data_IF_684913003523
#
_entry.id   IF_684913003523
#
_cell.length_a   1.000
_cell.length_b   1.000
_cell.length_c   1.000
_cell.angle_alpha   90.00
_cell.angle_beta   90.00
_cell.angle_gamma   90.00
#
_symmetry.space_group_name_H-M   'P 1'
#
loop_
_entity.id
_entity.type
_entity.pdbx_description
1 polymer ?
#
# COMPACT_ATOMS: atom_id res chain seq x y z
N UNK A 1 41.47 -23.52 20.15
CA UNK A 1 39.71 -23.55 20.97
C UNK A 1 38.72 -23.70 19.90
N UNK A 2 37.87 -24.47 19.76
CA UNK A 2 36.63 -24.73 19.09
C UNK A 2 35.40 -23.76 19.66
N UNK A 3 35.03 -22.75 19.16
CA UNK A 3 34.14 -21.85 18.95
C UNK A 3 32.73 -22.35 18.47
N UNK A 4 32.47 -23.02 19.32
CA UNK A 4 31.13 -23.94 19.33
C UNK A 4 29.61 -22.95 18.72
N UNK A 5 29.29 -23.50 17.53
CA UNK A 5 28.26 -22.57 16.77
C UNK A 5 27.14 -22.99 17.47
N UNK A 6 26.59 -22.73 18.63
CA UNK A 6 24.99 -22.74 18.98
C UNK A 6 24.17 -21.90 17.98
N UNK A 7 23.75 -22.42 17.00
CA UNK A 7 22.79 -21.93 16.17
C UNK A 7 21.11 -22.85 17.29
N UNK A 8 20.76 -21.41 18.02
CA UNK A 8 19.16 -22.15 18.89
C UNK A 8 18.11 -22.21 17.81
N UNK A 9 18.25 -23.16 17.06
CA UNK A 9 16.36 -23.19 16.66
C UNK A 9 15.99 -23.26 17.61
N UNK A 10 15.63 -21.95 17.90
CA UNK A 10 13.81 -21.73 18.14
C UNK A 10 12.67 -22.44 17.43
N UNK A 11 12.63 -23.16 17.81
CA UNK A 11 10.99 -24.11 17.33
C UNK A 11 10.22 -23.26 17.39
N UNK A 12 9.65 -22.54 16.09
CA UNK A 12 8.49 -21.77 16.67
C UNK A 12 7.30 -22.43 16.88
N UNK A 13 6.49 -22.30 17.34
CA UNK A 13 5.06 -22.82 17.72
C UNK A 13 4.45 -22.82 16.30
N UNK A 14 4.45 -24.06 15.44
CA UNK A 14 3.89 -23.35 13.79
C UNK A 14 2.49 -22.96 13.93
N UNK A 15 2.58 -21.96 13.84
CA UNK A 15 1.67 -20.45 13.42
C UNK A 15 0.56 -21.23 12.28
N UNK A 16 -0.42 -20.51 11.60
CA UNK A 16 -1.30 -21.03 10.67
C UNK A 16 -0.19 -21.13 9.73
N UNK A 17 -0.63 -21.35 8.53
CA UNK A 17 0.03 -21.34 7.48
C UNK A 17 0.17 -19.71 6.57
N UNK A 18 0.93 -19.18 6.28
CA UNK A 18 1.02 -17.93 5.46
C UNK A 18 -0.24 -17.43 4.71
N UNK A 19 -0.26 -18.35 3.76
CA UNK A 19 -2.01 -18.45 2.93
C UNK A 19 -2.93 -17.99 3.90
N UNK A 20 -3.43 -19.13 4.59
CA UNK A 20 -4.36 -19.64 5.46
C UNK A 20 -4.47 -17.92 6.50
N UNK A 21 -3.37 -17.21 6.83
CA UNK A 21 -4.04 -15.98 7.88
C UNK A 21 -4.11 -15.03 7.34
N UNK A 22 -3.38 -14.77 5.85
CA UNK A 22 -3.37 -13.79 4.89
C UNK A 22 -5.06 -14.19 4.49
N UNK A 23 -5.90 -15.06 3.97
CA UNK A 23 -6.87 -15.37 3.84
C UNK A 23 -7.80 -15.24 4.91
N UNK A 24 -7.63 -15.56 6.20
CA UNK A 24 -8.56 -14.83 7.39
C UNK A 24 -8.76 -13.92 7.49
N UNK A 25 -7.68 -12.62 6.90
CA UNK A 25 -7.73 -11.21 7.39
C UNK A 25 -8.45 -10.74 6.48
N UNK A 26 -8.42 -11.44 4.75
CA UNK A 26 -9.09 -10.88 3.94
C UNK A 26 -10.46 -11.18 3.92
N UNK A 27 -11.26 -12.63 4.98
CA UNK A 27 -12.48 -12.72 5.00
C UNK A 27 -13.41 -11.73 6.10
N UNK A 28 -12.01 -11.22 7.32
CA UNK A 28 -12.75 -10.72 8.05
C UNK A 28 -12.41 -9.22 7.17
N UNK A 29 -12.21 -8.54 6.33
CA UNK A 29 -12.21 -7.25 6.22
C UNK A 29 -13.33 -7.17 5.38
N UNK A 30 -13.94 -8.20 4.50
CA UNK A 30 -15.44 -8.22 3.77
C UNK A 30 -16.37 -8.56 4.46
N UNK A 31 -16.17 -10.16 4.92
CA UNK A 31 -17.78 -9.80 6.02
C UNK A 31 -17.76 -8.58 7.33
N UNK A 32 -16.74 -8.03 8.22
CA UNK A 32 -17.31 -6.96 8.93
C UNK A 32 -17.84 -6.39 8.67
N UNK A 33 -18.69 -5.71 9.54
CA UNK A 33 -19.65 -4.19 10.03
C UNK A 33 -18.64 -3.64 10.84
N UNK A 34 -17.85 -4.07 11.17
CA UNK A 34 -16.78 -2.80 12.08
C UNK A 34 -15.94 -2.18 11.36
N UNK A 35 -16.32 -0.78 11.50
CA UNK A 35 -14.88 -0.29 10.61
C UNK A 35 -13.39 -0.34 11.59
N UNK A 36 -13.70 -0.27 12.39
CA UNK A 36 -12.11 -0.45 13.36
C UNK A 36 -11.91 -1.60 13.15
N UNK A 37 -12.21 -3.10 12.53
CA UNK A 37 -11.96 -3.75 12.69
C UNK A 37 -11.03 -4.00 10.80
N UNK A 38 -12.20 -3.40 10.02
CA UNK A 38 -11.75 -3.22 8.84
C UNK A 38 -10.59 -2.46 8.88
N UNK A 39 -10.22 -1.13 9.16
CA UNK A 39 -8.74 -0.72 9.65
C UNK A 39 -7.82 -1.69 10.21
N UNK A 40 -7.94 -2.59 11.41
CA UNK A 40 -6.87 -2.97 11.87
C UNK A 40 -6.59 -3.98 10.75
N UNK A 41 -7.77 -4.62 10.21
CA UNK A 41 -7.39 -5.82 8.60
C UNK A 41 -6.34 -5.40 8.01
N UNK A 42 -6.73 -3.66 7.37
CA UNK A 42 -6.38 -3.34 6.63
C UNK A 42 -4.71 -2.98 6.75
N UNK A 43 -4.39 -2.36 7.76
CA UNK A 43 -3.18 -1.97 8.05
C UNK A 43 -2.23 -3.55 8.42
N UNK A 44 -3.05 -4.51 9.04
CA UNK A 44 -1.83 -5.83 8.65
C UNK A 44 -1.94 -5.81 7.31
N UNK A 45 -2.80 -6.01 6.54
CA UNK A 45 -2.67 -6.38 5.33
C UNK A 45 -1.40 -5.43 4.40
N UNK A 46 -1.55 -4.17 4.89
CA UNK A 46 -0.36 -3.21 4.86
C UNK A 46 1.20 -3.48 4.84
N UNK A 47 1.03 -4.07 5.98
CA UNK A 47 2.53 -4.38 6.68
C UNK A 47 2.76 -5.73 5.95
N UNK A 48 2.06 -6.88 5.87
CA UNK A 48 2.63 -7.84 5.31
C UNK A 48 2.76 -7.40 3.79
N UNK A 49 2.43 -6.67 2.82
CA UNK A 49 2.32 -5.90 1.60
C UNK A 49 3.92 -5.42 1.73
N UNK A 50 4.74 -5.20 2.54
CA UNK A 50 6.32 -4.69 3.08
C UNK A 50 7.14 -5.57 2.29
N UNK A 51 7.15 -6.75 2.43
CA UNK A 51 7.86 -8.11 2.51
C UNK A 51 7.75 -8.79 1.37
N UNK A 52 8.37 -8.87 0.53
CA UNK A 52 8.25 -10.08 -0.97
C UNK A 52 7.79 -11.33 -0.93
N UNK A 53 8.35 -11.82 -0.16
CA UNK A 53 8.18 -13.44 0.59
C UNK A 53 6.57 -13.70 0.48
N UNK A 54 5.72 -12.79 0.96
CA UNK A 54 4.11 -12.51 0.63
C UNK A 54 3.42 -12.22 -0.81
N UNK A 55 4.42 -11.44 -1.95
CA UNK A 55 3.43 -11.48 -3.09
C UNK A 55 2.70 -12.42 -3.66
N UNK A 56 3.53 -13.70 -3.90
CA UNK A 56 2.42 -14.81 -4.27
C UNK A 56 1.49 -15.02 -3.95
N UNK A 57 1.33 -15.08 -2.32
CA UNK A 57 -0.07 -15.21 -1.31
C UNK A 57 -1.04 -14.13 -1.54
N UNK A 58 -0.63 -12.41 -1.57
CA UNK A 58 -1.88 -11.62 -2.04
C UNK A 58 -1.74 -11.74 -3.57
N UNK A 59 -0.95 -12.01 -4.19
CA UNK A 59 -2.17 -12.29 -5.18
C UNK A 59 -3.03 -12.93 -5.75
N UNK A 60 -2.41 -13.78 -5.06
CA UNK A 60 -3.53 -15.19 -5.13
C UNK A 60 -5.13 -14.80 -4.65
N UNK A 61 -4.67 -13.71 -3.45
CA UNK A 61 -5.90 -13.32 -2.27
C UNK A 61 -6.38 -12.46 -3.48
N UNK A 62 -5.95 -11.80 -4.24
CA UNK A 62 -6.12 -10.61 -5.15
C UNK A 62 -6.12 -9.08 -3.69
N UNK A 63 -4.90 -9.13 -3.06
CA UNK A 63 -4.80 -7.84 -2.03
C UNK A 63 -4.71 -6.52 -2.29
N UNK A 64 -3.91 -6.55 -3.94
CA UNK A 64 -4.05 -5.04 -4.55
C UNK A 64 -5.54 -4.67 -4.63
N UNK A 65 -6.09 -5.61 -5.09
CA UNK A 65 -7.17 -5.57 -5.53
C UNK A 65 -8.58 -4.44 -4.72
N UNK A 66 -8.37 -5.19 -3.25
CA UNK A 66 -8.85 -4.32 -2.02
C UNK A 66 -8.78 -3.01 -1.56
N UNK A 67 -6.97 -3.23 -1.74
CA UNK A 67 -6.28 -1.77 -1.59
C UNK A 67 -6.54 -0.51 -2.43
N UNK A 68 -6.98 -1.18 -3.61
CA UNK A 68 -7.75 -0.13 -4.82
C UNK A 68 -9.10 0.43 -4.22
N UNK A 69 -9.65 -0.70 -3.76
CA UNK A 69 -11.14 -0.40 -3.33
C UNK A 69 -10.83 0.42 -2.31
N UNK A 70 -10.26 0.47 -1.51
CA UNK A 70 -10.05 1.33 -0.05
C UNK A 70 -9.49 2.73 -0.26
N UNK A 71 -9.60 3.26 -1.37
CA UNK A 71 -8.27 4.21 -1.07
C UNK A 71 -9.69 5.45 -1.65
N UNK A 72 -11.16 5.09 -1.61
CA UNK A 72 -11.96 6.35 -2.71
C UNK A 72 -12.70 6.30 -0.82
N UNK A 73 -13.51 4.65 -0.59
CA UNK A 73 -14.51 5.14 0.76
C UNK A 73 -13.97 5.56 1.93
N UNK A 74 -14.87 5.80 3.03
CA UNK A 74 -14.52 5.16 4.45
C UNK A 74 -13.53 6.26 5.04
N UNK A 75 -13.29 5.94 6.50
CA UNK A 75 -12.67 7.41 7.01
C UNK A 75 -11.39 7.44 6.55
N UNK A 76 -10.35 8.60 6.93
CA UNK A 76 -8.94 9.08 5.69
C UNK A 76 -7.93 7.95 6.20
N UNK A 77 -7.98 7.72 7.72
CA UNK A 77 -6.99 6.60 7.53
C UNK A 77 -6.92 5.42 7.00
N UNK A 78 -8.38 4.84 6.74
CA UNK A 78 -8.63 3.72 5.95
C UNK A 78 -7.80 3.97 4.61
N UNK A 79 -7.77 4.94 3.74
CA UNK A 79 -7.08 5.57 2.67
C UNK A 79 -5.30 5.63 2.69
N UNK A 80 -5.18 6.02 4.31
CA UNK A 80 -4.06 6.13 4.20
C UNK A 80 -2.82 4.30 4.38
N UNK A 81 -3.81 3.66 5.40
CA UNK A 81 -3.20 2.18 4.94
C UNK A 81 -3.49 1.88 3.85
N UNK A 82 -4.74 2.05 3.06
CA UNK A 82 -4.58 1.70 1.21
C UNK A 82 -3.56 2.35 0.69
N UNK A 83 -3.45 3.40 0.74
CA UNK A 83 -2.33 3.97 -0.28
C UNK A 83 -0.60 3.33 0.37
N UNK A 84 -0.50 3.30 1.38
CA UNK A 84 0.41 2.67 2.31
C UNK A 84 0.87 1.07 1.53
N UNK A 85 -0.06 -0.08 1.77
CA UNK A 85 0.01 -1.09 1.00
C UNK A 85 0.19 -1.04 -0.76
N UNK A 86 -0.71 -0.31 -1.17
CA UNK A 86 0.09 -0.12 -2.57
C UNK A 86 1.76 0.21 -2.63
N UNK A 87 1.92 1.70 -1.97
CA UNK A 87 3.28 1.88 -1.91
C UNK A 87 4.24 0.77 -1.79
N UNK A 88 4.03 0.08 -0.41
CA UNK A 88 4.82 -1.29 0.03
C UNK A 88 5.04 -2.21 -1.40
N UNK A 89 4.26 -2.46 -2.10
CA UNK A 89 4.06 -3.57 -3.16
C UNK A 89 4.16 -3.27 -4.63
N UNK A 90 4.07 -1.95 -4.58
CA UNK A 90 3.74 -1.40 -6.12
C UNK A 90 4.91 -1.60 -7.13
N UNK A 91 6.37 -1.47 -6.60
CA UNK A 91 7.62 -1.93 -7.30
C UNK A 91 7.37 -3.54 -8.04
N UNK A 92 6.78 -4.55 -7.46
CA UNK A 92 6.41 -5.64 -7.88
C UNK A 92 5.96 -5.48 -9.29
N UNK A 93 6.88 -5.81 -10.32
CA UNK A 93 6.07 -5.82 -11.82
C UNK A 93 4.75 -6.61 -12.22
N UNK A 94 4.63 -7.80 -11.62
CA UNK A 94 2.95 -7.59 -11.87
C UNK A 94 1.97 -7.20 -11.31
N UNK A 95 1.81 -6.56 -10.12
CA UNK A 95 1.23 -5.82 -9.34
C UNK A 95 1.73 -4.24 -9.62
N UNK A 96 2.62 -3.87 -10.07
CA UNK A 96 2.85 -2.47 -11.49
C UNK A 96 1.78 -2.56 -12.33
N UNK A 97 1.91 -3.65 -12.52
CA UNK A 97 0.98 -3.38 -14.39
C UNK A 97 -0.48 -3.80 -13.71
N UNK A 98 -0.78 -4.28 -13.16
CA UNK A 98 -2.35 -4.84 -12.19
C UNK A 98 -2.63 -2.93 -12.02
N UNK A 99 -2.16 -2.28 -10.81
CA UNK A 99 -2.50 -1.21 -10.52
C UNK A 99 -2.73 -0.08 -11.18
N UNK A 100 -1.82 0.12 -12.68
CA UNK A 100 -1.85 0.60 -13.23
C UNK A 100 -2.98 0.95 -14.52
N UNK A 101 -3.34 -0.53 -14.83
CA UNK A 101 -4.72 -1.15 -15.31
C UNK A 101 -5.31 -0.83 -14.65
N UNK A 102 -6.07 -0.45 -13.48
CA UNK A 102 -6.96 -0.56 -12.77
C UNK A 102 -7.40 0.60 -11.86
N UNK A 103 -6.93 1.90 -12.29
CA UNK A 103 -7.21 3.11 -12.09
C UNK A 103 -6.68 3.68 -10.74
N UNK A 104 -5.45 3.03 -10.26
CA UNK A 104 -4.54 3.41 -9.39
C UNK A 104 -4.18 4.93 -9.08
N UNK A 105 -3.92 5.51 -10.43
CA UNK A 105 -3.70 7.17 -10.37
C UNK A 105 -4.31 7.71 -10.17
N UNK A 106 -5.56 7.66 -10.33
CA UNK A 106 -6.30 8.39 -9.93
C UNK A 106 -7.28 8.57 -8.48
N UNK A 107 -6.50 7.52 -8.01
CA UNK A 107 -6.78 7.39 -6.39
C UNK A 107 -5.30 8.14 -5.60
N UNK A 108 -3.92 7.51 -6.42
CA UNK A 108 -2.87 8.92 -6.36
C UNK A 108 -3.44 9.85 -5.61
N UNK A 109 -3.95 10.59 -7.18
CA UNK A 109 -3.92 12.14 -7.42
C UNK A 109 -5.06 12.83 -6.77
N UNK A 110 -6.40 12.28 -6.60
CA UNK A 110 -7.31 12.57 -5.16
C UNK A 110 -6.20 12.30 -3.66
N UNK A 111 -5.71 11.44 -3.84
CA UNK A 111 -5.19 11.09 -2.22
C UNK A 111 -4.15 12.27 -1.86
N UNK A 112 -3.27 13.15 -3.01
CA UNK A 112 -2.04 13.98 -2.96
C UNK A 112 -2.65 15.20 -2.53
N UNK A 113 -3.52 15.88 -2.61
CA UNK A 113 -4.12 16.89 -2.34
C UNK A 113 -4.82 16.94 -0.74
N UNK A 114 -4.86 15.78 0.19
CA UNK A 114 -5.11 16.08 1.43
C UNK A 114 -4.17 16.49 2.63
N UNK A 115 -4.49 17.48 2.99
CA UNK A 115 -3.94 17.92 4.39
C UNK A 115 -3.48 16.96 5.14
N UNK A 116 -3.60 15.45 5.12
CA UNK A 116 -2.75 14.34 5.75
C UNK A 116 -1.93 14.00 5.35
N UNK A 117 -0.47 14.30 6.03
CA UNK A 117 0.72 14.28 5.85
C UNK A 117 0.97 12.57 5.33
N UNK A 118 0.62 11.90 6.32
CA UNK A 118 0.84 10.13 5.56
C UNK A 118 -0.09 9.85 4.28
N UNK A 119 -0.89 10.13 4.15
CA UNK A 119 -1.66 9.68 3.08
C UNK A 119 -0.69 10.49 2.00
N UNK A 120 -0.59 11.72 1.81
CA UNK A 120 0.17 12.96 0.76
C UNK A 120 1.66 11.86 0.78
N UNK A 121 2.57 11.76 1.49
CA UNK A 121 3.50 10.88 1.47
C UNK A 121 3.78 9.13 1.20
N UNK A 122 2.44 8.90 1.49
CA UNK A 122 2.75 7.36 0.71
C UNK A 122 2.35 7.23 -0.50
N UNK A 123 0.93 8.52 -1.21
CA UNK A 123 0.74 8.93 -2.27
C UNK A 123 1.80 8.83 -3.37
N UNK A 124 2.48 10.34 -2.49
CA UNK A 124 3.74 10.17 -3.76
C UNK A 124 5.04 9.07 -3.92
N UNK A 125 4.99 8.42 -2.99
CA UNK A 125 5.74 6.90 -2.64
C UNK A 125 5.04 6.01 -3.94
N UNK A 126 4.04 5.73 -3.81
CA UNK A 126 3.34 4.80 -4.76
C UNK A 126 3.73 5.96 -6.05
N UNK A 127 3.39 6.78 -6.16
CA UNK A 127 3.32 7.72 -7.53
C UNK A 127 4.99 7.72 -8.13
N UNK A 128 5.80 7.53 -7.17
CA UNK A 128 7.28 7.34 -7.78
C UNK A 128 7.52 6.04 -8.44
N UNK A 129 7.14 4.95 -7.52
CA UNK A 129 7.34 3.64 -7.83
C UNK A 129 6.19 3.16 -9.01
N UNK A 130 5.62 3.46 -9.55
CA UNK A 130 4.54 3.35 -10.64
C UNK A 130 4.90 4.40 -11.52
N UNK A 131 5.51 5.53 -11.43
CA UNK A 131 6.53 6.08 -12.66
C UNK A 131 6.80 5.23 -13.78
N UNK A 132 6.38 5.08 -14.99
CA UNK A 132 6.57 4.63 -15.75
C UNK A 132 6.82 5.19 -17.68
N UNK A 133 8.28 5.68 -18.03
CA UNK A 133 7.86 6.12 -19.21
C UNK A 133 7.07 5.65 -19.86
N UNK A 134 6.67 4.78 -20.03
CA UNK A 134 5.64 3.89 -21.01
C UNK A 134 4.21 4.44 -20.76
N UNK A 135 4.07 5.05 -19.71
CA UNK A 135 2.47 5.45 -19.53
C UNK A 135 2.69 7.27 -18.99
N UNK A 136 2.68 8.03 -20.74
CA UNK A 136 3.42 9.64 -20.35
C UNK A 136 2.29 10.71 -19.90
N UNK A 137 0.70 10.09 -20.30
CA UNK A 137 0.06 10.65 -19.73
C UNK A 137 0.49 11.49 -18.25
N UNK A 138 0.54 9.93 -17.79
CA UNK A 138 0.67 10.84 -15.82
C UNK A 138 1.77 11.82 -15.75
N UNK A 139 2.67 12.16 -16.54
CA UNK A 139 4.07 13.21 -16.44
C UNK A 139 3.62 14.44 -16.44
N UNK A 140 2.21 14.93 -17.05
CA UNK A 140 2.03 16.04 -17.16
C UNK A 140 0.88 16.62 -15.92
N UNK A 141 0.21 15.77 -15.26
CA UNK A 141 -0.89 15.74 -13.96
C UNK A 141 0.24 16.03 -12.77
N UNK A 142 1.34 14.78 -12.68
CA UNK A 142 2.63 15.10 -12.11
C UNK A 142 3.46 16.27 -11.68
N UNK A 143 3.75 16.69 -12.97
CA UNK A 143 4.30 18.05 -13.02
C UNK A 143 3.62 19.71 -12.47
N UNK A 144 2.26 19.27 -13.21
CA UNK A 144 1.25 20.33 -12.07
C UNK A 144 1.12 20.20 -10.56
N UNK A 145 1.31 18.75 -10.31
CA UNK A 145 0.95 18.46 -8.98
C UNK A 145 2.16 18.95 -8.19
N UNK A 146 3.16 19.09 -8.51
CA UNK A 146 4.47 19.66 -7.60
C UNK A 146 4.84 21.01 -8.07
N UNK A 147 4.34 21.65 -8.68
CA UNK A 147 4.16 23.01 -9.10
C UNK A 147 2.87 23.54 -8.00
N UNK A 148 1.87 22.91 -8.06
CA UNK A 148 0.72 23.25 -6.91
C UNK A 148 1.40 23.17 -5.30
N UNK A 149 1.77 21.64 -5.30
CA UNK A 149 2.77 21.61 -3.64
C UNK A 149 3.81 22.66 -3.57
N UNK A 150 4.42 23.06 -4.25
CA UNK A 150 5.53 24.01 -4.70
C UNK A 150 4.64 25.61 -3.95
N UNK A 151 3.66 25.94 -4.65
CA UNK A 151 3.46 27.05 -4.69
C UNK A 151 2.40 27.30 -3.22
N UNK A 152 1.83 26.51 -2.83
CA UNK A 152 1.34 25.95 -1.44
C UNK A 152 1.98 26.00 -0.20
N UNK A 153 3.26 25.57 0.01
CA UNK A 153 4.26 26.05 0.74
C UNK A 153 4.83 27.27 0.61
N UNK A 154 5.08 27.96 -0.70
CA UNK A 154 5.40 29.13 -0.61
C UNK A 154 4.65 30.35 0.37
N UNK A 155 3.24 30.00 -0.15
CA UNK A 155 2.42 31.11 0.65
C UNK A 155 1.87 30.55 2.25
N UNK A 156 2.66 29.54 3.05
CA UNK A 156 2.72 29.91 4.36
C UNK A 156 4.02 30.58 4.57
N UNK A 157 4.49 30.94 4.38
CA UNK A 157 5.96 31.67 4.77
C UNK A 157 6.08 33.06 4.63
N UNK A 158 4.81 33.87 3.86
CA UNK A 158 4.90 34.97 3.24
C UNK A 158 3.91 35.76 4.69
#
# INVERSE_FOLDING_TARGET
>A
MPKTNKNRERKSKKGPDRLEYLSQLKSEFEESRSEGNKLQVLGNLANFAYDPQNYGYLELLEIPKLFIGSCYDGPPIRREFAIGGIANCCGYPPFKTFFLENGVMEAIFSNLSTPRIGITINSLCAFIFLFDVNYPNYLFDARLWFIRLYLKYQEKFV
#
